data_IF_390495993315
#
_entry.id   IF_390495993315
#
_cell.length_a   1.000
_cell.length_b   1.000
_cell.length_c   1.000
_cell.angle_alpha   90.00
_cell.angle_beta   90.00
_cell.angle_gamma   90.00
#
_symmetry.space_group_name_H-M   'P 1'
#
loop_
_entity.id
_entity.type
_entity.pdbx_description
1 polymer ?
#
# COMPACT_ATOMS: atom_id res chain seq x y z
N UNK A 1 -24.18 -28.51 19.10
CA UNK A 1 -24.31 -26.66 19.19
C UNK A 1 -23.72 -26.06 18.06
N UNK A 2 -25.09 -24.75 17.76
CA UNK A 2 -24.40 -24.32 16.41
C UNK A 2 -23.03 -23.85 15.82
N UNK A 3 -23.31 -24.55 14.46
CA UNK A 3 -22.16 -24.23 13.60
C UNK A 3 -22.61 -23.66 12.25
N UNK A 4 -23.29 -22.38 12.43
CA UNK A 4 -23.61 -21.19 12.03
C UNK A 4 -23.12 -20.22 11.66
N UNK A 5 -21.83 -19.96 12.95
CA UNK A 5 -20.72 -18.65 12.66
C UNK A 5 -19.95 -19.04 11.28
N UNK A 6 -19.83 -20.47 10.92
CA UNK A 6 -18.49 -20.41 9.86
C UNK A 6 -18.67 -19.80 8.62
N UNK A 7 -20.17 -19.62 8.21
CA UNK A 7 -20.30 -19.13 7.03
C UNK A 7 -20.11 -17.93 6.76
N UNK A 8 -20.20 -16.80 7.66
CA UNK A 8 -19.81 -15.13 7.78
C UNK A 8 -18.57 -14.89 7.69
N UNK A 9 -17.67 -15.56 8.65
CA UNK A 9 -16.73 -15.31 9.19
C UNK A 9 -15.66 -15.87 8.05
N UNK A 10 -15.59 -16.93 7.03
CA UNK A 10 -14.98 -17.15 5.86
C UNK A 10 -14.75 -15.92 4.91
N UNK A 11 -15.71 -15.43 4.84
CA UNK A 11 -15.35 -14.17 3.91
C UNK A 11 -14.58 -12.92 4.03
N UNK A 12 -14.74 -12.45 5.49
CA UNK A 12 -13.97 -11.76 6.76
C UNK A 12 -12.70 -12.11 6.26
N UNK A 13 -12.69 -13.58 6.49
CA UNK A 13 -11.25 -13.79 6.72
C UNK A 13 -9.93 -14.03 5.72
N UNK A 14 -10.77 -14.13 4.79
CA UNK A 14 -10.09 -14.47 3.26
C UNK A 14 -9.82 -12.87 2.84
N UNK A 15 -10.97 -11.82 3.27
CA UNK A 15 -11.05 -10.58 2.73
C UNK A 15 -9.30 -9.92 4.02
N UNK A 16 -9.81 -10.18 5.00
CA UNK A 16 -8.36 -10.10 6.00
C UNK A 16 -7.37 -10.25 5.50
N UNK A 17 -6.98 -11.50 5.32
CA UNK A 17 -5.81 -12.10 4.40
C UNK A 17 -5.32 -11.50 3.03
N UNK A 18 -6.73 -11.31 2.34
CA UNK A 18 -5.72 -9.98 0.66
C UNK A 18 -5.46 -8.96 1.32
N UNK A 19 -6.27 -8.14 2.12
CA UNK A 19 -5.71 -6.93 2.74
C UNK A 19 -4.17 -6.90 3.59
N UNK A 20 -4.37 -7.90 4.32
CA UNK A 20 -2.98 -8.20 5.39
C UNK A 20 -1.73 -8.42 4.05
N UNK A 21 -1.84 -9.31 2.53
CA UNK A 21 -1.33 -9.17 1.92
C UNK A 21 -0.60 -7.94 1.37
N UNK A 22 -1.56 -7.23 0.78
CA UNK A 22 -1.31 -5.59 -0.29
C UNK A 22 -0.86 -5.10 0.74
N UNK A 23 -1.44 -4.98 2.24
CA UNK A 23 -0.94 -3.94 3.02
C UNK A 23 1.05 -4.26 3.40
N UNK A 24 1.28 -5.73 3.39
CA UNK A 24 2.55 -5.89 3.21
C UNK A 24 3.20 -5.69 1.78
N UNK A 25 2.56 -5.54 0.42
CA UNK A 25 2.92 -5.36 -0.60
C UNK A 25 3.74 -3.81 -0.42
N UNK A 26 2.45 -3.07 0.18
CA UNK A 26 2.53 -1.29 0.30
C UNK A 26 3.61 -0.86 0.99
N UNK A 27 3.81 -1.64 2.28
CA UNK A 27 5.18 -1.66 3.52
C UNK A 27 6.45 -2.08 2.21
N UNK A 28 6.28 -3.00 1.82
CA UNK A 28 7.95 -3.39 0.73
C UNK A 28 7.84 -2.11 -0.18
N UNK A 29 6.87 -1.40 -0.61
CA UNK A 29 7.22 -0.42 -1.82
C UNK A 29 7.39 0.77 -0.93
N UNK A 30 6.78 1.03 -0.01
CA UNK A 30 6.53 2.53 0.67
C UNK A 30 8.44 2.75 1.65
N UNK A 31 8.42 1.23 1.78
CA UNK A 31 10.07 1.76 2.25
C UNK A 31 11.26 1.92 1.57
N UNK A 32 11.33 1.70 0.44
CA UNK A 32 12.82 1.75 -1.09
C UNK A 32 11.28 3.69 -0.83
N UNK A 33 10.52 4.17 -0.93
CA UNK A 33 10.07 5.35 -0.87
C UNK A 33 10.41 6.66 0.17
N UNK A 34 10.86 5.88 1.64
CA UNK A 34 11.09 6.78 2.25
C UNK A 34 12.71 6.32 2.43
N UNK A 35 13.49 5.38 1.64
CA UNK A 35 15.00 5.64 2.10
C UNK A 35 15.22 6.17 1.01
N UNK A 36 14.40 6.91 -0.36
CA UNK A 36 14.73 7.65 -1.27
C UNK A 36 14.75 9.08 -0.33
N UNK A 37 14.33 9.40 0.29
CA UNK A 37 13.61 10.66 0.71
C UNK A 37 14.98 10.99 1.90
N UNK A 38 15.59 9.88 2.57
CA UNK A 38 16.77 10.11 3.77
C UNK A 38 17.96 10.01 2.24
N UNK A 39 17.78 9.64 1.03
CA UNK A 39 19.11 9.70 0.06
C UNK A 39 18.70 10.99 -0.68
N UNK A 40 17.74 12.01 -0.44
CA UNK A 40 17.59 13.29 -0.83
C UNK A 40 18.23 14.25 -0.08
N UNK A 41 17.53 13.90 1.30
CA UNK A 41 18.22 15.08 2.44
C UNK A 41 19.74 14.57 2.59
N UNK A 42 20.28 13.28 2.29
CA UNK A 42 21.83 13.30 2.44
C UNK A 42 22.41 14.05 1.47
N UNK A 43 22.13 13.74 -0.03
CA UNK A 43 22.87 14.25 -0.87
C UNK A 43 22.98 16.00 -1.16
N UNK A 44 21.21 16.19 -0.25
CA UNK A 44 21.84 18.22 0.10
C UNK A 44 22.72 18.08 0.38
N UNK A 45 23.21 17.42 1.54
CA UNK A 45 24.66 17.87 2.49
C UNK A 45 25.45 17.32 1.50
N UNK A 46 25.62 16.83 0.52
CA UNK A 46 26.70 17.07 -0.54
C UNK A 46 26.73 17.83 -1.23
N UNK A 47 26.17 19.06 -1.10
CA UNK A 47 26.17 20.01 -2.27
C UNK A 47 25.44 19.26 -3.78
N UNK A 48 25.08 18.28 -3.86
CA UNK A 48 24.63 17.41 -5.23
C UNK A 48 23.81 18.74 -5.90
N UNK A 49 23.64 19.00 -7.18
CA UNK A 49 23.11 19.87 -7.94
C UNK A 49 21.61 19.67 -7.46
N UNK A 50 20.95 20.99 -7.51
CA UNK A 50 19.62 21.53 -7.20
C UNK A 50 18.77 20.84 -8.36
N UNK A 51 19.20 20.52 -9.39
CA UNK A 51 18.25 19.76 -10.45
C UNK A 51 18.22 18.71 -10.86
N UNK A 52 19.31 17.47 -10.21
CA UNK A 52 19.00 16.36 -9.57
C UNK A 52 18.67 16.18 -8.28
N UNK A 53 18.66 16.69 -7.45
CA UNK A 53 17.69 16.58 -5.92
C UNK A 53 16.07 16.52 -6.54
N UNK A 54 15.75 17.94 -7.49
CA UNK A 54 14.64 17.67 -7.74
C UNK A 54 13.77 17.01 -8.45
N UNK A 55 14.71 16.56 -9.26
CA UNK A 55 13.95 14.94 -10.31
C UNK A 55 14.12 14.07 -8.99
N UNK A 56 14.96 13.21 -8.45
CA UNK A 56 14.67 12.77 -7.06
C UNK A 56 13.87 12.56 -6.09
N UNK A 57 13.89 14.38 -6.00
CA UNK A 57 12.32 14.08 -4.82
C UNK A 57 10.85 14.02 -5.74
N UNK A 58 10.92 14.87 -6.92
CA UNK A 58 9.66 14.33 -7.58
C UNK A 58 9.43 12.98 -8.30
N UNK A 59 10.60 11.62 -8.57
CA UNK A 59 10.40 10.50 -8.92
C UNK A 59 9.68 9.41 -7.31
N UNK A 60 10.56 10.72 -5.79
CA UNK A 60 10.00 9.48 -4.76
C UNK A 60 8.31 9.59 -4.21
N UNK A 61 8.12 11.52 -4.92
CA UNK A 61 6.33 11.79 -5.02
C UNK A 61 5.42 10.56 -5.99
N UNK A 62 5.87 10.64 -7.10
CA UNK A 62 5.05 9.89 -7.76
C UNK A 62 5.32 8.20 -7.21
N UNK A 63 6.23 7.68 -7.43
CA UNK A 63 6.48 6.18 -6.64
C UNK A 63 5.63 6.25 -5.43
N UNK A 64 5.66 6.69 -4.59
CA UNK A 64 4.52 6.78 -3.26
C UNK A 64 3.13 6.89 -3.44
N UNK A 65 2.95 8.18 -4.49
CA UNK A 65 1.04 8.76 -5.03
C UNK A 65 0.67 6.93 -5.61
N UNK A 66 1.81 6.73 -7.04
CA UNK A 66 0.95 5.42 -7.18
C UNK A 66 0.98 4.52 -6.42
N UNK A 67 1.79 4.09 -5.87
CA UNK A 67 1.71 2.96 -4.89
C UNK A 67 0.35 3.17 -3.86
N UNK A 68 0.47 4.07 -3.00
CA UNK A 68 -0.76 4.34 -2.73
C UNK A 68 -1.93 4.22 -2.97
N UNK A 69 -2.63 5.11 -4.35
CA UNK A 69 -3.50 4.50 -5.12
C UNK A 69 -3.65 3.90 -5.47
N UNK A 70 -2.56 2.72 -5.99
CA UNK A 70 -2.94 1.29 -6.30
C UNK A 70 -3.79 0.08 -5.36
N UNK A 71 -2.84 0.68 -3.78
CA UNK A 71 -2.83 -0.14 -2.29
C UNK A 71 -4.75 0.58 -2.20
N UNK A 72 -5.05 1.08 -2.56
CA UNK A 72 -6.76 2.10 -2.08
C UNK A 72 -7.44 1.23 -3.00
N UNK A 73 -7.20 1.40 -4.26
CA UNK A 73 -8.14 0.57 -5.65
C UNK A 73 -8.25 -0.37 -4.84
N UNK A 74 -6.88 -1.90 -4.51
CA UNK A 74 -6.94 -3.13 -4.29
C UNK A 74 -8.24 -2.85 -3.06
N UNK A 75 -8.25 -2.47 -2.09
CA UNK A 75 -8.85 -2.85 -0.58
C UNK A 75 -10.08 -2.36 -1.77
N UNK A 76 -10.39 -0.95 -1.70
CA UNK A 76 -11.68 -0.85 -2.10
C UNK A 76 -12.59 -2.36 -2.76
N UNK A 77 -12.00 -2.95 -4.04
CA UNK A 77 -12.15 -3.65 -4.71
C UNK A 77 -11.85 -5.18 -3.90
N UNK A 78 -11.43 -5.26 -2.87
CA UNK A 78 -11.36 -6.41 -2.20
C UNK A 78 -12.54 -6.40 -1.00
N UNK A 79 -12.91 -4.85 -0.43
CA UNK A 79 -13.53 -4.85 0.30
C UNK A 79 -15.25 -4.81 -0.53
N UNK A 80 -14.98 -4.51 -1.30
CA UNK A 80 -16.74 -4.75 -2.48
C UNK A 80 -16.62 -6.12 -2.58
N UNK A 81 -15.85 -6.69 -2.71
CA UNK A 81 -16.36 -8.28 -3.16
C UNK A 81 -16.87 -9.01 -2.11
N UNK A 82 -16.30 -8.42 -0.74
CA UNK A 82 -16.15 -9.15 0.29
C UNK A 82 -17.64 -9.31 1.16
N UNK A 83 -18.13 -7.58 0.77
CA UNK A 83 -19.51 -7.21 1.35
C UNK A 83 -20.08 -7.78 0.17
N UNK A 84 -20.12 -7.95 -1.04
CA UNK A 84 -21.05 -8.73 -2.03
C UNK A 84 -21.30 -10.15 -1.67
N UNK A 85 -20.36 -10.91 -1.58
CA UNK A 85 -20.70 -12.07 -0.64
C UNK A 85 -21.06 -12.35 0.40
N UNK A 86 -20.97 -11.60 1.66
CA UNK A 86 -21.41 -11.25 3.37
C UNK A 86 -23.71 -12.13 2.61
N UNK A 87 -23.90 -10.81 1.50
CA UNK A 87 -25.21 -10.24 1.15
C UNK A 87 -25.55 -11.27 0.57
N UNK A 88 -24.84 -12.53 -0.20
CA UNK A 88 -25.28 -13.39 -1.31
C UNK A 88 -25.73 -14.80 -0.47
#
# INVERSE_FOLDING_TARGET
>A
MTNNNKSWLTPILHFGAHTFVGSMIFCIIAVPAIGLSFLVHYLEGLQVPAFTLSVLTFLEHVLLIVDATLFVVYIVITAYKAFKEMFK
#
